data_IF_490947709842
#
_entry.id   IF_490947709842
#
_cell.length_a   1.000
_cell.length_b   1.000
_cell.length_c   1.000
_cell.angle_alpha   90.00
_cell.angle_beta   90.00
_cell.angle_gamma   90.00
#
_symmetry.space_group_name_H-M   'P 1'
#
loop_
_entity.id
_entity.type
_entity.pdbx_description
1 polymer ?
#
# COMPACT_ATOMS: atom_id res chain seq x y z
N UNK A 1 31.22 -3.24 -7.31
CA UNK A 1 30.50 -3.34 -8.68
C UNK A 1 29.40 -4.15 -8.61
N UNK A 2 28.15 -3.64 -8.71
CA UNK A 2 27.05 -4.60 -8.25
C UNK A 2 27.22 -4.74 -9.68
N UNK A 3 27.33 -6.43 -9.70
CA UNK A 3 26.45 -7.27 -11.38
C UNK A 3 25.07 -6.67 -11.26
N UNK A 4 24.55 -6.67 -12.76
CA UNK A 4 23.25 -6.39 -12.74
C UNK A 4 22.29 -7.10 -12.69
N UNK A 5 21.19 -7.08 -11.84
CA UNK A 5 20.26 -7.44 -11.97
C UNK A 5 19.39 -8.68 -12.92
N UNK A 6 20.42 -10.11 -13.03
CA UNK A 6 20.61 -10.60 -14.26
C UNK A 6 19.15 -11.69 -14.17
N UNK A 7 18.11 -11.63 -13.09
CA UNK A 7 17.03 -12.24 -12.90
C UNK A 7 15.61 -11.40 -13.38
N UNK A 8 15.51 -10.33 -12.93
CA UNK A 8 14.35 -9.12 -13.57
C UNK A 8 14.24 -9.14 -15.28
N UNK A 9 13.01 -9.27 -15.24
CA UNK A 9 12.18 -9.15 -16.29
C UNK A 9 12.07 -7.76 -16.68
N UNK A 10 11.67 -7.44 -17.87
CA UNK A 10 11.61 -5.72 -18.34
C UNK A 10 10.45 -4.81 -17.58
N UNK A 11 9.64 -5.73 -17.22
CA UNK A 11 8.20 -5.08 -16.42
C UNK A 11 8.97 -4.81 -14.82
N UNK A 12 9.28 -5.73 -14.08
CA UNK A 12 9.98 -5.20 -13.04
C UNK A 12 11.37 -4.01 -13.10
N UNK A 13 12.23 -4.10 -13.85
CA UNK A 13 12.69 -3.01 -14.39
C UNK A 13 12.14 -1.83 -14.85
N UNK A 14 11.16 -2.11 -14.81
CA UNK A 14 10.80 -0.38 -15.77
C UNK A 14 10.24 -0.04 -14.03
N UNK A 15 9.63 -0.85 -13.70
CA UNK A 15 9.13 -0.23 -12.10
C UNK A 15 9.58 0.08 -10.99
N UNK A 16 10.76 -0.88 -11.02
CA UNK A 16 12.06 -0.19 -9.62
C UNK A 16 12.36 1.03 -10.27
N UNK A 17 13.17 1.19 -11.51
CA UNK A 17 13.54 2.57 -12.64
C UNK A 17 12.65 3.76 -12.39
N UNK A 18 10.84 3.69 -12.17
CA UNK A 18 10.02 4.57 -12.13
C UNK A 18 10.62 4.67 -9.89
N UNK A 19 10.07 3.60 -9.52
CA UNK A 19 10.43 4.15 -8.00
C UNK A 19 11.86 4.58 -7.72
N UNK A 20 12.72 4.23 -8.41
CA UNK A 20 13.94 5.12 -8.03
C UNK A 20 14.31 6.33 -8.07
N UNK A 21 13.37 7.06 -9.30
CA UNK A 21 13.22 7.68 -9.41
C UNK A 21 12.32 8.82 -8.76
N UNK A 22 11.39 8.20 -8.32
CA UNK A 22 10.65 8.92 -7.41
C UNK A 22 10.85 8.63 -5.35
N UNK A 23 11.59 7.75 -5.20
CA UNK A 23 11.99 7.36 -4.11
C UNK A 23 12.76 5.90 -3.96
N UNK A 24 14.05 6.34 -3.39
CA UNK A 24 15.22 4.94 -3.75
C UNK A 24 14.59 4.29 -2.70
N UNK A 25 14.60 4.42 -1.86
CA UNK A 25 13.80 3.54 -0.47
C UNK A 25 12.91 2.31 -0.86
N UNK A 26 12.20 3.05 -1.34
CA UNK A 26 11.05 2.05 -1.94
C UNK A 26 11.12 1.09 -3.04
N UNK A 27 12.69 1.61 -4.33
CA UNK A 27 12.82 0.53 -4.98
C UNK A 27 13.77 -0.47 -4.31
N UNK A 28 14.96 -0.11 -3.29
CA UNK A 28 15.17 -1.23 -2.34
C UNK A 28 14.26 -1.73 -1.68
N UNK A 29 13.62 -1.38 -0.84
CA UNK A 29 12.36 -2.21 -1.16
C UNK A 29 11.81 -3.79 -1.93
N UNK A 30 11.59 -3.01 -3.12
CA UNK A 30 10.93 -3.75 -3.94
C UNK A 30 12.18 -4.96 -4.57
N UNK A 31 13.24 -4.59 -4.37
CA UNK A 31 14.37 -5.26 -5.29
C UNK A 31 14.95 -6.17 -3.87
N UNK A 32 14.55 -5.93 -2.61
CA UNK A 32 14.56 -6.79 -2.08
C UNK A 32 13.78 -8.08 -1.82
N UNK A 33 12.66 -7.65 -2.05
CA UNK A 33 11.25 -8.53 -2.01
C UNK A 33 11.89 -9.41 -3.39
N UNK A 34 12.07 -9.17 -4.42
CA UNK A 34 12.63 -10.08 -5.19
C UNK A 34 13.53 -10.65 -5.36
N UNK A 35 14.55 -10.38 -4.59
CA UNK A 35 15.63 -11.37 -4.61
C UNK A 35 15.37 -12.44 -3.43
N UNK A 36 14.56 -11.81 -2.31
CA UNK A 36 14.37 -13.24 -1.42
C UNK A 36 13.31 -14.16 -1.78
N UNK A 37 12.46 -13.61 -2.60
CA UNK A 37 11.66 -14.30 -3.64
C UNK A 37 12.23 -15.60 -4.64
N UNK A 38 13.36 -14.89 -5.50
CA UNK A 38 14.04 -15.27 -6.70
C UNK A 38 15.31 -16.68 -5.43
N UNK A 39 15.44 -16.18 -4.32
CA UNK A 39 16.58 -17.19 -3.73
C UNK A 39 17.96 -16.53 -3.66
N UNK A 40 18.09 -15.55 -4.69
CA UNK A 40 19.50 -14.38 -4.47
C UNK A 40 19.77 -14.56 -3.25
N UNK A 41 19.13 -14.17 -2.25
CA UNK A 41 19.30 -13.55 -0.59
C UNK A 41 18.94 -14.64 0.20
N UNK A 42 20.29 -15.38 0.88
CA UNK A 42 20.06 -16.82 1.32
C UNK A 42 18.70 -16.24 2.89
N UNK A 43 18.06 -16.84 3.58
CA UNK A 43 17.45 -17.13 4.77
C UNK A 43 17.21 -17.70 5.28
N UNK A 44 17.75 -18.19 6.17
CA UNK A 44 17.78 -19.67 6.80
C UNK A 44 16.59 -20.16 7.21
N UNK A 45 15.92 -19.36 7.65
CA UNK A 45 14.69 -19.79 8.54
C UNK A 45 13.47 -19.50 7.35
N UNK A 46 12.53 -20.06 7.35
CA UNK A 46 11.36 -19.38 6.26
C UNK A 46 10.25 -18.63 6.74
N UNK A 47 9.97 -18.89 7.91
CA UNK A 47 9.31 -17.69 8.47
C UNK A 47 10.03 -15.82 8.57
N UNK A 48 11.40 -16.22 9.03
CA UNK A 48 11.97 -14.81 8.82
C UNK A 48 12.02 -14.27 7.28
N UNK A 49 11.93 -15.17 6.43
CA UNK A 49 12.23 -14.97 4.67
C UNK A 49 10.55 -14.40 4.28
N UNK A 50 9.52 -15.56 4.67
CA UNK A 50 8.56 -14.94 4.69
C UNK A 50 7.82 -13.50 5.71
N UNK A 51 8.06 -12.81 6.62
CA UNK A 51 7.97 -12.00 6.84
C UNK A 51 8.38 -11.29 6.57
N UNK A 52 9.89 -10.83 6.18
CA UNK A 52 10.83 -9.70 5.19
C UNK A 52 10.26 -9.52 3.92
N UNK A 53 9.42 -10.52 2.76
CA UNK A 53 9.09 -10.03 1.85
C UNK A 53 7.50 -9.60 2.21
N UNK A 54 6.96 -9.75 2.96
CA UNK A 54 5.46 -9.60 3.71
C UNK A 54 6.01 -7.87 3.43
N UNK A 55 6.98 -7.27 4.46
CA UNK A 55 7.36 -6.05 5.21
C UNK A 55 7.69 -5.60 4.03
N UNK A 56 8.94 -5.63 3.13
CA UNK A 56 8.86 -5.33 2.38
C UNK A 56 7.87 -4.72 1.36
N UNK A 57 7.29 -5.95 0.67
CA UNK A 57 5.94 -4.98 -0.54
C UNK A 57 4.84 -4.86 0.32
N UNK A 58 4.61 -5.31 1.78
CA UNK A 58 3.76 -3.87 2.62
C UNK A 58 4.19 -2.56 2.24
N UNK A 59 5.20 -2.10 2.66
CA UNK A 59 5.79 -0.61 2.77
C UNK A 59 5.85 -0.54 1.05
N UNK A 60 6.20 -0.87 0.35
CA UNK A 60 6.08 -0.44 -1.12
C UNK A 60 4.55 -0.11 -1.57
N UNK A 61 3.64 -0.97 -1.48
CA UNK A 61 2.17 -1.04 -1.63
C UNK A 61 1.68 -0.02 -0.78
N UNK A 62 1.84 0.61 0.19
CA UNK A 62 1.39 1.31 1.08
C UNK A 62 1.86 2.63 0.88
N UNK A 63 3.24 3.24 0.26
CA UNK A 63 3.94 4.20 0.23
C UNK A 63 4.07 4.77 -1.43
N UNK A 64 4.09 3.86 -2.22
CA UNK A 64 3.33 3.82 -3.71
C UNK A 64 2.57 5.03 -3.67
N UNK A 65 1.43 4.72 -3.41
CA UNK A 65 0.29 5.60 -3.52
C UNK A 65 0.69 7.04 -3.23
N UNK A 66 1.30 7.38 -2.36
CA UNK A 66 1.86 8.57 -2.17
C UNK A 66 3.32 9.16 -2.67
N UNK A 67 3.83 8.30 -3.76
CA UNK A 67 4.77 8.55 -4.45
C UNK A 67 4.68 9.17 -5.75
N UNK A 68 3.76 8.28 -6.34
CA UNK A 68 3.13 8.34 -8.19
C UNK A 68 1.81 8.81 -8.30
N UNK A 69 0.92 8.65 -6.72
CA UNK A 69 -0.46 9.28 -6.85
C UNK A 69 -0.78 10.57 -6.93
N UNK A 70 -1.86 10.92 -7.02
CA UNK A 70 -2.52 12.30 -6.71
C UNK A 70 -2.18 12.85 -5.32
N UNK A 71 -2.70 13.67 -5.35
CA UNK A 71 -2.41 14.27 -3.46
C UNK A 71 -3.74 12.94 -2.90
N UNK A 72 -3.83 12.65 -2.09
CA UNK A 72 -4.58 12.13 -1.23
C UNK A 72 -5.93 13.05 -0.78
N UNK A 73 -6.58 12.46 -0.11
CA UNK A 73 -7.52 13.03 1.18
C UNK A 73 -6.89 12.92 2.07
N UNK A 74 -7.09 14.20 3.13
CA UNK A 74 -6.56 14.63 4.37
C UNK A 74 -6.64 13.38 5.01
N UNK A 75 -6.10 12.63 5.85
CA UNK A 75 -6.00 12.00 6.85
C UNK A 75 -6.87 12.01 8.47
N UNK A 76 -7.89 11.48 8.56
CA UNK A 76 -8.70 11.79 10.05
C UNK A 76 -7.49 11.78 11.11
N UNK A 77 -8.02 12.83 11.57
CA UNK A 77 -7.03 13.27 12.88
C UNK A 77 -8.28 13.51 14.19
N UNK A 78 -7.72 12.95 15.31
CA UNK A 78 -6.57 11.94 15.54
C UNK A 78 -6.96 10.44 15.05
N UNK A 79 -6.42 9.62 14.36
CA UNK A 79 -6.46 8.42 14.04
C UNK A 79 -6.86 7.27 14.90
N UNK A 80 -7.75 6.30 14.12
CA UNK A 80 -8.34 5.28 14.48
C UNK A 80 -6.96 4.72 15.43
N UNK A 81 -5.71 4.60 15.75
CA UNK A 81 -4.96 4.02 15.87
C UNK A 81 -4.46 5.18 17.33
N UNK A 82 -4.67 6.01 17.45
CA UNK A 82 -4.03 7.46 18.40
C UNK A 82 -5.65 6.76 19.39
N UNK A 83 -6.84 7.09 19.00
CA UNK A 83 -8.62 7.38 19.64
C UNK A 83 -8.15 5.86 20.51
N UNK A 84 -7.49 4.54 20.06
CA UNK A 84 -7.39 3.39 20.47
C UNK A 84 -6.86 3.90 22.08
N UNK A 85 -5.39 4.03 21.64
CA UNK A 85 -4.67 4.24 22.52
C UNK A 85 -4.64 5.08 23.49
N UNK A 86 -6.14 6.09 23.21
CA UNK A 86 -6.41 7.11 24.61
C UNK A 86 -7.76 6.12 24.94
N UNK A 87 -7.96 5.17 24.85
CA UNK A 87 -9.59 4.55 25.47
C UNK A 87 -9.03 4.12 27.30
N UNK A 88 -7.66 3.55 27.44
CA UNK A 88 -7.32 2.84 28.73
C UNK A 88 -7.47 4.04 30.08
N UNK A 89 -6.94 5.18 29.49
CA UNK A 89 -6.88 6.48 30.08
C UNK A 89 -8.82 7.10 30.53
N UNK A 90 -9.94 6.90 29.31
CA UNK A 90 -10.82 7.53 29.13
C UNK A 90 -11.45 6.31 30.38
N UNK A 91 -11.19 5.08 29.75
CA UNK A 91 -12.05 3.62 30.67
C UNK A 91 -11.50 4.13 32.46
N UNK A 92 -10.73 4.43 32.74
CA UNK A 92 -9.88 4.44 33.70
C UNK A 92 -10.85 5.43 34.50
N UNK A 93 -11.24 6.82 34.48
CA UNK A 93 -12.77 7.59 34.81
C UNK A 93 -13.88 6.82 35.15
N UNK A 94 -14.15 5.98 34.41
CA UNK A 94 -15.68 5.14 35.06
C UNK A 94 -15.04 3.90 35.26
N UNK A 95 -14.62 3.60 36.50
CA UNK A 95 -14.16 2.34 36.61
C UNK A 95 -15.90 1.37 37.30
N UNK A 96 -16.65 2.08 37.12
CA UNK A 96 -18.14 1.32 37.42
C UNK A 96 -18.81 0.43 36.01
N UNK A 97 -17.87 1.27 35.28
CA UNK A 97 -18.61 0.76 33.79
C UNK A 97 -18.07 -0.75 33.15
N UNK A 98 -18.59 -1.99 33.47
CA UNK A 98 -18.55 -2.94 32.65
C UNK A 98 -19.18 -3.27 32.33
N UNK A 99 -18.88 -3.19 30.45
CA UNK A 99 -18.65 -3.36 29.27
C UNK A 99 -19.06 -5.17 29.07
N UNK A 100 -18.47 -6.04 29.28
CA UNK A 100 -19.03 -7.68 29.47
C UNK A 100 -19.92 -8.00 30.77
N UNK A 101 -20.85 -6.93 31.17
CA UNK A 101 -22.13 -7.57 31.77
C UNK A 101 -23.24 -8.35 31.37
N UNK A 102 -23.85 -9.36 31.61
CA UNK A 102 -24.94 -10.02 31.30
C UNK A 102 -26.19 -9.29 30.65
N UNK A 103 -26.38 -9.13 29.70
CA UNK A 103 -28.17 -8.26 29.26
C UNK A 103 -27.90 -7.82 27.99
N UNK A 104 -28.99 -7.54 27.57
CA UNK A 104 -29.52 -6.79 26.29
C UNK A 104 -29.19 -5.56 25.95
N UNK A 105 -28.41 -4.77 27.19
CA UNK A 105 -27.99 -3.49 26.79
C UNK A 105 -27.57 -3.27 28.47
N UNK A 106 -26.09 -2.52 27.78
CA UNK A 106 -24.90 -1.70 28.84
C UNK A 106 -25.07 -0.38 28.55
N UNK A 107 -25.43 0.47 30.34
CA UNK A 107 -25.78 2.24 29.71
C UNK A 107 -24.23 2.47 29.81
N UNK A 108 -24.11 3.41 28.90
CA UNK A 108 -22.83 3.72 28.49
C UNK A 108 -22.53 5.24 28.39
N UNK A 109 -21.74 5.88 29.70
CA UNK A 109 -21.45 7.34 30.08
C UNK A 109 -21.03 7.96 28.65
N UNK A 110 -21.60 9.18 28.56
CA UNK A 110 -21.94 10.03 27.06
C UNK A 110 -20.16 10.30 26.48
N UNK A 111 -19.47 10.34 27.77
CA UNK A 111 -18.01 10.38 26.94
C UNK A 111 -17.32 9.37 26.68
N UNK A 112 -17.83 8.30 26.66
CA UNK A 112 -17.24 6.91 26.32
C UNK A 112 -17.85 6.30 25.22
N UNK A 113 -19.14 6.92 24.55
CA UNK A 113 -19.89 6.67 23.80
C UNK A 113 -19.34 7.76 22.64
N UNK A 114 -19.33 9.07 22.81
CA UNK A 114 -18.40 9.99 21.61
C UNK A 114 -17.58 9.61 21.63
N UNK A 115 -16.45 8.68 22.49
CA UNK A 115 -15.45 8.45 22.00
C UNK A 115 -14.83 7.24 21.20
N UNK A 116 -16.00 6.12 20.91
CA UNK A 116 -16.58 5.16 20.65
C UNK A 116 -16.95 5.68 19.19
N UNK A 117 -17.90 6.26 18.69
CA UNK A 117 -18.46 7.12 17.41
C UNK A 117 -17.34 7.44 16.93
N UNK A 118 -16.49 8.63 17.83
CA UNK A 118 -15.37 9.32 16.66
C UNK A 118 -14.24 7.89 16.38
N UNK A 119 -14.02 6.87 17.24
CA UNK A 119 -13.43 5.66 16.84
C UNK A 119 -13.89 5.45 15.65
N UNK A 120 -15.36 5.16 15.62
CA UNK A 120 -16.07 4.23 14.17
C UNK A 120 -15.57 4.88 12.98
N UNK A 121 -16.04 6.08 13.40
CA UNK A 121 -15.82 7.24 12.19
C UNK A 121 -14.57 7.42 11.48
N UNK A 122 -12.85 7.66 12.36
CA UNK A 122 -11.98 7.20 12.39
C UNK A 122 -11.80 6.20 11.74
N UNK A 123 -12.04 5.13 11.90
CA UNK A 123 -11.68 3.75 11.18
C UNK A 123 -12.50 3.26 9.68
N UNK A 124 -13.97 3.80 9.35
CA UNK A 124 -14.85 4.02 8.57
C UNK A 124 -13.91 4.58 7.29
N UNK A 125 -13.49 5.96 7.75
CA UNK A 125 -12.70 7.16 7.09
C UNK A 125 -11.19 6.16 6.48
N UNK A 126 -10.77 5.73 7.16
CA UNK A 126 -9.21 5.35 7.16
C UNK A 126 -9.40 4.21 5.85
N UNK A 127 -10.30 3.25 6.33
CA UNK A 127 -10.44 2.00 5.44
C UNK A 127 -11.19 2.52 3.63
N UNK A 128 -12.08 3.96 3.88
CA UNK A 128 -12.20 4.12 2.49
C UNK A 128 -11.21 4.95 1.82
N UNK A 129 -10.24 5.10 2.91
CA UNK A 129 -9.06 6.37 2.11
C UNK A 129 -8.29 5.73 1.11
N UNK A 130 -8.06 4.04 1.96
CA UNK A 130 -6.78 3.49 0.84
C UNK A 130 -7.60 2.58 -0.34
N UNK A 131 -9.26 2.96 -0.18
CA UNK A 131 -9.91 2.33 -1.81
C UNK A 131 -9.47 3.52 -2.41
N UNK A 132 -9.91 4.43 -1.97
CA UNK A 132 -9.88 6.27 -2.83
C UNK A 132 -8.11 5.97 -3.32
N UNK A 133 -7.53 6.17 -2.35
CA UNK A 133 -6.09 6.58 -2.94
C UNK A 133 -5.86 5.66 -3.99
N UNK A 134 -5.63 3.75 -4.32
CA UNK A 134 -5.92 2.66 -4.81
C UNK A 134 -6.83 3.69 -5.48
N UNK A 135 -7.43 3.82 -5.83
CA UNK A 135 -8.60 4.10 -6.74
C UNK A 135 -7.70 5.37 -8.00
N UNK A 136 -7.40 6.57 -7.09
CA UNK A 136 -6.56 7.40 -7.72
C UNK A 136 -5.39 7.50 -8.65
N UNK A 137 -4.63 6.16 -7.68
CA UNK A 137 -3.63 5.39 -8.73
C UNK A 137 -3.98 4.81 -9.98
N UNK A 138 -4.84 4.05 -9.85
CA UNK A 138 -5.10 2.92 -10.87
C UNK A 138 -6.23 3.07 -11.96
N UNK A 139 -7.07 3.84 -11.57
CA UNK A 139 -8.24 4.49 -12.51
C UNK A 139 -7.96 5.32 -13.09
N UNK A 140 -8.73 5.59 -14.03
CA UNK A 140 -8.77 7.26 -14.62
C UNK A 140 -10.04 7.75 -14.16
N UNK A 141 -11.15 7.27 -13.40
CA UNK A 141 -12.68 7.83 -12.96
C UNK A 141 -12.29 7.63 -11.70
N UNK A 142 -11.10 7.57 -10.72
CA UNK A 142 -11.33 7.00 -9.55
C UNK A 142 -12.41 6.08 -8.62
N UNK A 143 -12.57 5.13 -9.99
CA UNK A 143 -13.81 4.44 -9.39
C UNK A 143 -13.21 3.33 -8.03
N UNK A 144 -13.57 3.03 -7.36
CA UNK A 144 -12.99 2.62 -6.06
C UNK A 144 -13.83 0.96 -5.66
N UNK A 145 -14.54 1.06 -6.60
CA UNK A 145 -15.47 -0.38 -7.09
C UNK A 145 -14.97 -0.95 -8.35
N UNK A 146 -13.84 -0.59 -8.98
CA UNK A 146 -13.46 -1.47 -9.92
C UNK A 146 -12.49 -2.42 -9.54
N UNK A 147 -12.55 -3.46 -10.19
CA UNK A 147 -12.07 -4.80 -9.75
C UNK A 147 -10.54 -4.70 -9.67
N UNK A 148 -9.33 -3.89 -10.27
CA UNK A 148 -8.44 -3.58 -10.14
C UNK A 148 -8.12 -3.32 -8.98
N UNK A 149 -8.62 -1.95 -8.30
CA UNK A 149 -8.75 -2.08 -7.07
C UNK A 149 -8.92 -2.94 -5.98
N UNK A 150 -9.84 -4.10 -6.14
CA UNK A 150 -10.27 -4.82 -5.34
C UNK A 150 -9.28 -5.93 -5.32
N UNK A 151 -8.21 -6.30 -6.22
CA UNK A 151 -6.73 -7.46 -6.49
C UNK A 151 -5.67 -6.63 -5.60
N UNK A 152 -5.81 -5.29 -5.91
CA UNK A 152 -4.50 -4.63 -5.15
C UNK A 152 -4.93 -4.37 -3.68
N UNK A 153 -6.10 -4.06 -3.15
CA UNK A 153 -6.26 -4.29 -1.78
C UNK A 153 -6.46 -5.93 -1.36
N UNK A 154 -6.60 -6.91 -2.03
CA UNK A 154 -6.93 -8.28 -1.49
C UNK A 154 -4.92 -8.42 -1.33
N UNK A 155 -4.18 -8.38 -2.49
CA UNK A 155 -2.79 -8.89 -2.51
C UNK A 155 -1.78 -7.72 -1.54
N UNK A 156 -2.50 -6.88 -0.88
CA UNK A 156 -1.42 -5.78 -0.07
C UNK A 156 -2.15 -5.86 1.14
N UNK A 157 -3.22 -6.60 1.65
CA UNK A 157 -3.72 -7.45 3.15
C UNK A 157 -3.16 -8.60 3.10
N UNK A 158 -3.04 -9.49 1.81
CA UNK A 158 -2.23 -10.68 2.13
C UNK A 158 -0.74 -10.60 2.59
N UNK A 159 0.16 -9.48 1.89
CA UNK A 159 1.47 -9.08 2.28
C UNK A 159 1.42 -8.56 4.10
N UNK A 160 0.51 -7.68 4.56
CA UNK A 160 0.19 -7.24 5.59
C UNK A 160 -0.28 -8.14 6.57
N UNK A 161 -0.89 -9.44 6.12
CA UNK A 161 -0.98 -11.10 7.34
C UNK A 161 0.83 -11.13 7.71
N UNK A 162 1.36 -11.64 6.12
CA UNK A 162 2.61 -11.95 6.50
C UNK A 162 3.47 -10.91 6.98
N UNK A 163 3.48 -10.33 6.87
CA UNK A 163 4.69 -9.14 7.15
C UNK A 163 4.65 -9.27 9.10
N UNK A 164 3.27 -9.74 9.54
CA UNK A 164 3.72 -9.27 10.90
C UNK A 164 3.34 -10.81 11.46
N UNK A 165 3.64 -12.19 10.94
CA UNK A 165 3.98 -13.46 11.29
C UNK A 165 4.91 -13.56 12.30
N UNK A 166 5.47 -12.61 13.24
CA UNK A 166 6.08 -13.14 14.41
C UNK A 166 4.70 -12.74 15.99
N UNK A 167 3.70 -12.45 15.41
CA UNK A 167 2.67 -12.35 16.34
C UNK A 167 1.58 -13.46 16.54
N UNK A 168 2.06 -14.77 15.32
CA UNK A 168 1.27 -16.04 15.12
C UNK A 168 1.89 -16.93 15.36
N UNK A 169 1.20 -17.95 15.89
CA UNK A 169 1.89 -19.71 15.66
C UNK A 169 1.60 -20.28 14.77
N UNK A 170 2.24 -19.99 13.43
CA UNK A 170 1.91 -20.66 12.75
C UNK A 170 2.42 -21.64 12.18
N UNK A 171 2.04 -22.70 11.86
CA UNK A 171 3.08 -23.96 11.84
C UNK A 171 4.10 -24.14 10.39
N UNK A 172 4.85 -24.55 9.97
CA UNK A 172 5.97 -24.41 8.95
C UNK A 172 5.35 -24.92 7.63
N UNK A 173 4.69 -25.47 8.03
CA UNK A 173 3.57 -26.24 6.59
C UNK A 173 2.47 -25.08 6.00
N UNK A 174 2.11 -23.90 6.96
CA UNK A 174 1.22 -23.17 6.78
C UNK A 174 1.49 -22.38 6.18
N UNK A 175 2.86 -21.85 5.67
CA UNK A 175 3.59 -20.48 5.21
C UNK A 175 3.46 -20.72 4.03
N UNK A 176 2.82 -19.57 3.22
CA UNK A 176 2.75 -19.21 2.02
C UNK A 176 3.72 -20.05 0.83
N UNK A 177 3.41 -20.63 -0.09
CA UNK A 177 4.52 -21.22 -1.43
C UNK A 177 5.23 -20.07 -1.93
N UNK A 178 6.19 -20.15 -2.46
CA UNK A 178 6.74 -18.64 -3.28
C UNK A 178 5.71 -18.63 -4.70
N UNK A 179 5.01 -19.96 -5.41
CA UNK A 179 4.30 -19.09 -6.01
C UNK A 179 2.78 -18.11 -5.85
N UNK A 180 2.56 -18.59 -4.59
CA UNK A 180 1.34 -17.84 -4.14
C UNK A 180 2.03 -16.19 -3.89
N UNK A 181 2.98 -16.08 -3.71
CA UNK A 181 4.01 -14.98 -3.01
C UNK A 181 4.12 -14.33 -4.86
N UNK A 182 4.83 -14.85 -5.60
CA UNK A 182 4.94 -14.39 -7.04
C UNK A 182 3.59 -13.64 -7.44
N UNK A 183 2.07 -14.76 -7.07
CA UNK A 183 0.99 -14.30 -7.46
C UNK A 183 0.54 -12.86 -7.19
N UNK A 184 0.84 -12.56 -5.70
CA UNK A 184 0.36 -11.45 -5.35
C UNK A 184 1.72 -10.36 -5.62
N UNK A 185 2.31 -10.79 -6.06
CA UNK A 185 3.23 -9.68 -6.37
C UNK A 185 3.55 -9.35 -7.82
N UNK A 186 3.00 -9.77 -8.72
CA UNK A 186 2.64 -9.99 -10.16
C UNK A 186 1.48 -9.47 -10.67
N UNK A 187 0.35 -9.30 -9.64
CA UNK A 187 -1.13 -8.32 -9.56
C UNK A 187 -0.50 -6.80 -9.24
N UNK A 188 0.76 -6.71 -8.54
CA UNK A 188 1.29 -5.55 -7.86
C UNK A 188 1.81 -5.11 -9.28
N UNK A 189 2.73 -5.80 -9.54
CA UNK A 189 3.70 -5.66 -10.79
C UNK A 189 2.81 -4.82 -12.11
N UNK A 190 1.31 -6.06 -12.22
CA UNK A 190 0.52 -5.48 -13.60
C UNK A 190 -0.05 -4.24 -13.45
N UNK A 191 -0.61 -3.54 -12.27
CA UNK A 191 -1.06 -2.49 -12.17
C UNK A 191 -0.55 -1.72 -12.25
N UNK A 192 0.58 -1.56 -11.42
CA UNK A 192 1.93 -0.59 -11.30
C UNK A 192 2.36 -0.38 -12.88
N UNK A 193 2.48 -1.56 -13.62
CA UNK A 193 3.59 -1.45 -14.76
C UNK A 193 2.34 0.06 -15.98
N UNK A 194 1.20 -0.68 -15.75
CA UNK A 194 0.10 0.05 -16.62
C UNK A 194 -0.20 1.46 -16.21
N UNK A 195 -0.19 1.73 -14.50
CA UNK A 195 0.30 3.31 -14.28
C UNK A 195 1.23 3.49 -15.01
N UNK A 196 2.71 3.22 -15.42
CA UNK A 196 3.93 3.38 -15.26
C UNK A 196 3.84 3.85 -16.79
N UNK A 197 2.91 3.22 -17.54
CA UNK A 197 3.57 3.33 -19.10
C UNK A 197 2.40 4.38 -19.15
N UNK A 198 1.19 4.53 -18.89
CA UNK A 198 -0.08 5.70 -19.08
C UNK A 198 0.87 6.95 -18.50
N UNK A 199 1.76 6.81 -17.89
CA UNK A 199 2.08 8.33 -17.37
C UNK A 199 3.34 8.75 -18.42
N UNK A 200 3.84 7.75 -18.96
CA UNK A 200 5.06 7.95 -19.95
C UNK A 200 4.77 7.98 -21.33
N UNK A 201 3.47 7.10 -22.01
CA UNK A 201 2.86 8.26 -22.53
C UNK A 201 2.26 9.20 -22.85
N UNK A 202 2.11 9.69 -21.73
CA UNK A 202 1.10 11.04 -21.88
C UNK A 202 2.49 12.23 -21.94
N UNK A 203 3.26 11.83 -21.31
CA UNK A 203 4.57 12.75 -20.75
C UNK A 203 5.06 12.93 -22.65
N UNK A 204 5.28 11.73 -23.24
CA UNK A 204 5.87 11.97 -24.55
C UNK A 204 4.45 12.53 -25.65
N UNK A 205 3.84 12.71 -25.13
CA UNK A 205 2.36 13.29 -25.90
C UNK A 205 2.42 15.20 -25.77
N UNK A 206 2.55 15.16 -24.86
CA UNK A 206 3.12 16.28 -23.95
C UNK A 206 4.44 17.02 -24.79
N UNK A 207 5.19 16.35 -24.93
CA UNK A 207 7.12 17.14 -25.19
C UNK A 207 6.60 17.26 -26.99
N UNK A 208 5.98 16.09 -27.74
CA UNK A 208 5.26 16.06 -29.15
C UNK A 208 5.05 17.90 -29.00
N UNK A 209 3.78 18.21 -28.41
CA UNK A 209 2.53 18.99 -28.69
C UNK A 209 3.48 20.39 -28.50
N UNK A 210 4.78 20.36 -27.15
CA UNK A 210 5.49 21.79 -27.15
C UNK A 210 5.98 21.78 -27.96
N UNK A 211 6.90 20.77 -28.79
CA UNK A 211 7.82 21.06 -29.65
C UNK A 211 6.94 20.88 -31.06
N UNK A 212 5.71 20.85 -31.18
CA UNK A 212 4.74 21.43 -32.73
C UNK A 212 4.90 23.18 -32.38
N UNK A 213 4.29 23.10 -30.82
CA UNK A 213 3.85 24.98 -30.80
C UNK A 213 5.36 25.66 -30.78
N UNK A 214 6.20 25.06 -30.42
CA UNK A 214 7.64 26.05 -30.78
C UNK A 214 7.85 25.99 -32.58
N UNK A 215 8.05 25.22 -33.25
CA UNK A 215 7.70 24.67 -34.76
C UNK A 215 6.98 25.82 -35.33
N UNK A 216 6.14 26.08 -34.24
CA UNK A 216 4.69 27.13 -35.42
C UNK A 216 5.23 28.29 -34.96
N UNK A 217 5.79 28.61 -33.89
CA UNK A 217 5.86 30.21 -33.73
C UNK A 217 7.17 30.82 -34.15
N UNK A 218 8.16 29.85 -34.60
CA UNK A 218 9.62 30.09 -35.08
C UNK A 218 9.51 30.56 -37.06
N UNK A 219 7.80 29.72 -37.41
CA UNK A 219 7.31 30.03 -38.44
C UNK A 219 6.74 31.23 -39.19
N UNK A 220 6.39 31.93 -38.13
CA UNK A 220 5.40 33.08 -38.14
C UNK A 220 6.64 34.13 -37.91
N UNK A 221 7.66 34.48 -37.51
CA UNK A 221 8.67 35.80 -37.75
C UNK A 221 9.33 35.46 -38.96
N UNK A 222 9.49 34.71 -39.58
CA UNK A 222 10.10 34.46 -40.83
C UNK A 222 9.43 35.17 -42.03
#
# INVERSE_FOLDING_TARGET
>A
MAEPDTIMDDRQRRILAALQDKRAELANFYRTALRLLSGELEVFDPRTRVAFIGHCMREVMNRVLGALGRPTAPRFKPSSGDQVKALPDLLARFPELELDRDGDSVPVPQEVAAAMDMLFKAAIHEKRRIRDDVAALITDDDNASHVAVTQWIQSRDYFVKWAHLHERDVAESDLPSDDEMWGHVGVFEELLDGVITAFFASLHAIEDLISEINATEEGIDA
#
